data_IF_746905476527
#
_entry.id   IF_746905476527
#
_cell.length_a   1.000
_cell.length_b   1.000
_cell.length_c   1.000
_cell.angle_alpha   90.00
_cell.angle_beta   90.00
_cell.angle_gamma   90.00
#
_symmetry.space_group_name_H-M   'P 1'
#
loop_
_entity.id
_entity.type
_entity.pdbx_description
1 polymer ?
#
# COMPACT_ATOMS: atom_id res chain seq x y z
N UNK A 1 -15.29 -10.47 11.99
CA UNK A 1 -16.20 -9.80 12.08
C UNK A 1 -15.71 -8.26 11.61
N UNK A 2 -14.27 -7.62 12.46
CA UNK A 2 -13.86 -6.46 11.90
C UNK A 2 -13.09 -6.49 10.91
N UNK A 3 -12.44 -7.57 10.99
CA UNK A 3 -11.40 -7.67 9.59
C UNK A 3 -12.23 -7.53 8.05
N UNK A 4 -13.42 -7.71 7.88
CA UNK A 4 -14.09 -7.54 6.98
C UNK A 4 -14.13 -6.02 6.18
N UNK A 5 -14.38 -5.39 7.55
CA UNK A 5 -14.83 -3.67 7.61
C UNK A 5 -13.68 -2.86 7.02
N UNK A 6 -12.89 -3.53 7.98
CA UNK A 6 -10.82 -2.77 7.04
C UNK A 6 -11.17 -2.90 5.90
N UNK A 7 -11.07 -4.11 5.38
CA UNK A 7 -10.78 -4.44 3.87
C UNK A 7 -11.91 -3.42 3.18
N UNK A 8 -13.02 -3.24 3.53
CA UNK A 8 -14.19 -2.47 2.68
C UNK A 8 -13.45 -0.94 2.96
N UNK A 9 -12.97 -0.35 4.27
CA UNK A 9 -12.19 1.02 4.15
C UNK A 9 -11.11 1.03 2.73
N UNK A 10 -9.91 -0.35 2.85
CA UNK A 10 -8.89 -0.34 1.85
C UNK A 10 -9.41 -0.33 0.47
N UNK A 11 -10.52 -1.58 0.13
CA UNK A 11 -10.99 -1.24 -1.19
C UNK A 11 -10.94 0.36 -1.45
N UNK A 12 -12.18 0.85 -0.67
CA UNK A 12 -12.53 1.92 -1.17
C UNK A 12 -11.58 3.75 -1.02
N UNK A 13 -10.51 3.24 -0.24
CA UNK A 13 -9.74 4.25 -0.35
C UNK A 13 -8.96 4.09 -1.47
N UNK A 14 -8.34 2.65 -2.15
CA UNK A 14 -8.31 2.67 -3.73
C UNK A 14 -8.76 3.06 -4.73
N UNK A 15 -10.32 2.44 -4.56
CA UNK A 15 -11.03 2.98 -5.52
C UNK A 15 -11.20 4.63 -5.35
N UNK A 16 -11.54 5.21 -4.60
CA UNK A 16 -11.72 6.83 -4.70
C UNK A 16 -10.31 7.43 -5.28
N UNK A 17 -9.26 7.21 -4.92
CA UNK A 17 -8.08 7.38 -5.30
C UNK A 17 -7.88 6.87 -6.73
N UNK A 18 -8.15 5.87 -7.10
CA UNK A 18 -8.31 5.45 -8.85
C UNK A 18 -9.32 6.80 -9.47
N UNK A 19 -10.17 6.53 -8.88
CA UNK A 19 -11.31 7.81 -9.56
C UNK A 19 -10.51 9.22 -9.45
N UNK A 20 -9.71 9.68 -8.31
CA UNK A 20 -9.86 10.66 -8.89
C UNK A 20 -8.76 11.55 -9.70
N UNK A 21 -8.13 10.09 -10.00
CA UNK A 21 -6.96 9.82 -11.56
C UNK A 21 -7.49 8.96 -12.86
N UNK A 22 -8.71 9.60 -12.87
CA UNK A 22 -9.54 8.45 -13.94
C UNK A 22 -8.97 6.75 -14.26
N UNK A 23 -7.91 6.73 -13.70
CA UNK A 23 -7.67 5.03 -13.52
C UNK A 23 -9.18 4.04 -13.51
N UNK A 24 -8.73 2.86 -13.81
CA UNK A 24 -9.74 1.43 -13.39
C UNK A 24 -9.93 1.30 -11.89
N UNK A 25 -11.01 2.44 -11.60
CA UNK A 25 -11.71 1.92 -9.49
C UNK A 25 -11.90 0.58 -9.12
N UNK A 26 -12.28 0.07 -10.18
CA UNK A 26 -12.99 -1.71 -9.43
C UNK A 26 -11.06 -2.61 -9.68
N UNK A 27 -10.12 -2.00 -10.41
CA UNK A 27 -8.87 -2.64 -10.09
C UNK A 27 -8.30 -2.69 -9.39
N UNK A 28 -7.97 -0.86 -9.19
CA UNK A 28 -7.51 -0.43 -8.26
C UNK A 28 -7.72 -1.24 -6.76
N UNK A 29 -9.11 -0.83 -6.80
CA UNK A 29 -9.80 -1.48 -5.15
C UNK A 29 -9.50 -2.70 -4.73
N UNK A 30 -9.70 -3.55 -5.89
CA UNK A 30 -8.75 -5.26 -5.55
C UNK A 30 -7.85 -5.06 -4.93
N UNK A 31 -7.28 -4.43 -6.11
CA UNK A 31 -5.68 -4.40 -5.87
C UNK A 31 -4.93 -3.66 -4.09
N UNK A 32 -5.72 -3.04 -3.93
CA UNK A 32 -5.38 -2.50 -2.41
C UNK A 32 -5.83 -3.14 -1.51
N UNK A 33 -6.80 -4.13 -1.71
CA UNK A 33 -7.13 -5.33 -1.08
C UNK A 33 -5.79 -6.51 -0.90
N UNK A 34 -5.64 -6.93 -2.00
CA UNK A 34 -4.87 -8.04 -2.49
C UNK A 34 -3.43 -6.97 -1.87
N UNK A 35 -3.10 -5.97 -2.29
CA UNK A 35 -1.60 -5.45 -1.48
C UNK A 35 -2.04 -5.58 0.34
N UNK A 36 -3.05 -5.64 0.67
CA UNK A 36 -2.72 -5.97 2.22
C UNK A 36 -2.65 -7.10 2.70
N UNK A 37 -3.37 -8.39 1.92
CA UNK A 37 -2.79 -9.64 2.37
C UNK A 37 -1.58 -10.24 1.90
N UNK A 38 -0.79 -9.30 1.09
CA UNK A 38 0.39 -9.71 0.77
C UNK A 38 1.00 -9.24 1.88
N UNK A 39 0.94 -8.17 2.43
CA UNK A 39 2.17 -7.83 3.27
C UNK A 39 1.80 -8.37 4.74
N UNK A 40 0.78 -9.11 5.16
CA UNK A 40 0.30 -9.99 5.94
C UNK A 40 1.29 -11.23 5.92
N UNK A 41 1.27 -11.65 4.41
CA UNK A 41 1.87 -12.98 4.04
C UNK A 41 3.34 -12.54 4.25
N UNK A 42 4.07 -11.34 3.29
CA UNK A 42 5.46 -10.97 4.07
C UNK A 42 6.00 -10.71 5.47
N UNK A 43 4.70 -10.11 5.91
CA UNK A 43 5.15 -10.14 7.58
C UNK A 43 5.23 -11.52 8.12
N UNK A 44 4.17 -12.52 8.36
CA UNK A 44 4.49 -14.00 8.32
C UNK A 44 5.85 -14.27 8.03
N UNK A 45 6.32 -14.33 6.91
CA UNK A 45 7.73 -14.45 6.35
C UNK A 45 8.88 -14.37 7.17
N UNK A 46 8.63 -12.89 7.26
CA UNK A 46 9.33 -12.00 8.33
C UNK A 46 9.70 -12.90 9.56
N UNK A 47 8.79 -12.76 10.25
CA UNK A 47 8.33 -13.51 11.58
C UNK A 47 9.07 -15.03 11.63
N UNK A 48 8.55 -15.36 10.33
CA UNK A 48 9.54 -17.20 10.51
C UNK A 48 10.61 -17.17 9.96
N UNK A 49 11.72 -16.73 9.33
CA UNK A 49 12.70 -16.07 9.12
C UNK A 49 13.30 -15.34 10.35
N UNK A 50 13.04 -14.80 11.27
CA UNK A 50 13.15 -14.42 12.93
C UNK A 50 12.93 -15.40 13.31
N UNK A 51 12.58 -16.51 13.45
CA UNK A 51 12.31 -17.48 14.03
C UNK A 51 13.38 -18.38 14.23
N UNK A 52 13.89 -18.80 12.92
CA UNK A 52 15.26 -19.75 11.95
C UNK A 52 16.50 -19.00 13.09
N UNK A 53 16.59 -17.37 12.80
CA UNK A 53 17.61 -16.47 13.49
C UNK A 53 17.16 -16.90 14.71
N UNK A 54 16.71 -17.27 15.53
CA UNK A 54 16.24 -17.79 16.52
C UNK A 54 16.75 -16.02 17.66
N UNK A 55 16.21 -14.53 16.67
CA UNK A 55 15.81 -14.14 17.09
C UNK A 55 14.11 -13.52 18.03
N UNK A 56 13.03 -14.64 17.66
CA UNK A 56 11.91 -14.93 18.53
C UNK A 56 11.79 -15.91 17.77
N UNK A 57 11.17 -16.42 19.55
CA UNK A 57 10.85 -18.06 19.57
C UNK A 57 9.17 -18.14 19.52
N UNK A 58 8.64 -18.11 18.08
CA UNK A 58 7.72 -18.41 17.63
C UNK A 58 6.35 -18.81 18.21
N UNK A 59 7.36 -20.70 18.37
CA UNK A 59 6.71 -21.70 17.99
C UNK A 59 6.00 -21.95 19.78
N UNK A 60 6.47 -20.93 20.44
CA UNK A 60 6.28 -20.50 21.85
C UNK A 60 5.06 -19.79 22.30
N UNK A 61 4.49 -18.82 20.62
CA UNK A 61 3.57 -17.81 20.90
C UNK A 61 2.22 -18.00 20.00
N UNK A 62 1.15 -17.57 21.09
CA UNK A 62 -0.16 -18.12 19.78
C UNK A 62 -0.39 -17.96 18.89
N UNK A 63 -1.22 -18.44 17.95
CA UNK A 63 -1.02 -18.55 16.43
C UNK A 63 -1.98 -16.96 16.38
N UNK A 64 -2.85 -16.66 17.17
CA UNK A 64 -3.54 -15.23 17.10
C UNK A 64 -2.51 -13.69 17.37
N UNK A 65 -1.56 -14.04 18.45
CA UNK A 65 -0.72 -12.87 18.61
C UNK A 65 -0.04 -12.91 17.30
N UNK A 66 0.78 -13.96 16.85
CA UNK A 66 1.51 -14.05 15.92
C UNK A 66 0.75 -13.18 14.59
N UNK A 67 -0.01 -13.83 14.57
CA UNK A 67 -1.52 -12.58 13.16
C UNK A 67 -1.10 -11.77 13.33
N UNK A 68 -1.90 -11.43 14.83
CA UNK A 68 -1.74 -9.83 15.48
C UNK A 68 -0.35 -9.19 14.79
N UNK A 69 0.85 -9.85 15.13
CA UNK A 69 2.20 -9.22 14.77
C UNK A 69 2.40 -9.38 13.30
N UNK A 70 1.89 -10.00 12.24
CA UNK A 70 1.90 -9.58 10.92
C UNK A 70 0.74 -8.54 10.74
N UNK A 71 -0.47 -8.41 11.18
CA UNK A 71 -1.14 -7.17 10.94
C UNK A 71 -0.72 -5.92 10.68
N UNK A 72 0.23 -5.39 11.10
CA UNK A 72 0.62 -3.87 11.06
C UNK A 72 1.63 -4.48 9.35
N UNK A 73 2.14 -5.37 9.07
CA UNK A 73 3.20 -5.27 7.80
C UNK A 73 2.17 -5.34 6.81
N UNK A 74 0.99 -5.66 7.04
CA UNK A 74 -0.09 -5.88 5.71
C UNK A 74 -0.46 -4.36 5.73
N UNK A 75 -0.18 -3.58 7.09
CA UNK A 75 -1.12 -1.98 6.68
C UNK A 75 -0.16 -1.58 6.57
N UNK A 76 1.29 -1.53 6.73
CA UNK A 76 2.41 -0.79 6.27
C UNK A 76 2.75 -0.63 4.78
N UNK A 77 2.44 -2.02 4.18
CA UNK A 77 2.16 -2.44 3.09
C UNK A 77 1.56 -1.70 2.00
N UNK A 78 0.09 -1.87 2.32
CA UNK A 78 -0.88 -1.28 1.90
C UNK A 78 -0.68 0.14 1.62
N UNK A 79 -0.10 1.33 3.09
CA UNK A 79 -0.35 2.51 2.98
C UNK A 79 0.96 2.82 2.26
N UNK A 80 2.04 2.10 2.52
CA UNK A 80 3.67 2.67 0.96
C UNK A 80 2.58 2.32 -0.29
N UNK A 81 2.00 1.61 -0.23
CA UNK A 81 1.37 1.23 -1.83
C UNK A 81 0.71 2.08 -2.30
N UNK A 82 -0.47 2.47 -1.85
CA UNK A 82 -1.71 3.64 -1.45
C UNK A 82 -0.30 5.12 -1.72
N UNK A 83 0.04 5.51 -1.16
CA UNK A 83 1.07 6.69 -1.25
C UNK A 83 2.13 6.47 -2.25
N UNK A 84 2.38 5.62 -2.61
CA UNK A 84 3.66 5.28 -3.87
C UNK A 84 2.25 5.71 -5.25
N UNK A 85 1.23 4.78 -5.40
CA UNK A 85 0.18 5.56 -6.84
C UNK A 85 -0.07 6.79 -6.75
N UNK A 86 -0.32 7.55 -5.39
CA UNK A 86 -0.75 8.67 -4.93
C UNK A 86 -0.08 9.76 -5.48
N UNK A 87 2.08 9.91 -5.49
CA UNK A 87 2.71 10.31 -5.65
C UNK A 87 2.90 10.23 -6.90
N UNK A 88 3.08 8.84 -7.71
CA UNK A 88 2.71 8.53 -9.30
C UNK A 88 1.81 9.73 -9.95
N UNK A 89 0.43 9.08 -9.56
CA UNK A 89 -0.60 9.95 -10.67
C UNK A 89 -0.85 11.24 -10.03
N UNK A 90 -0.47 11.75 -9.09
CA UNK A 90 -0.46 13.67 -8.30
C UNK A 90 0.64 13.79 -8.96
N UNK A 91 1.77 13.00 -10.10
CA UNK A 91 2.86 13.93 -10.68
C UNK A 91 2.64 13.47 -12.58
N UNK A 92 1.91 12.78 -12.61
CA UNK A 92 1.35 12.83 -14.53
C UNK A 92 0.10 13.41 -14.41
N UNK A 93 -0.39 14.18 -12.60
CA UNK A 93 -1.63 15.29 -13.73
C UNK A 93 -0.90 16.57 -13.57
N UNK A 94 -0.04 16.85 -12.89
CA UNK A 94 0.92 18.36 -13.53
C UNK A 94 1.15 18.31 -15.09
N UNK A 95 0.59 19.07 -16.34
CA UNK A 95 1.01 19.08 -17.44
C UNK A 95 2.54 19.57 -17.22
N UNK A 96 3.79 19.29 -17.51
CA UNK A 96 4.70 20.09 -18.24
C UNK A 96 4.26 21.32 -18.98
N UNK A 97 4.27 22.03 -18.28
CA UNK A 97 4.31 23.80 -18.49
C UNK A 97 5.69 24.11 -18.78
N UNK A 98 6.85 23.08 -18.96
CA UNK A 98 7.88 23.54 -19.11
C UNK A 98 7.97 24.15 -20.97
N UNK A 99 7.73 25.07 -21.01
CA UNK A 99 7.38 25.82 -22.30
C UNK A 99 7.52 27.53 -22.56
N UNK A 100 7.44 27.91 -21.54
CA UNK A 100 7.21 29.73 -21.92
C UNK A 100 8.28 30.91 -20.75
N UNK A 101 9.51 30.45 -20.61
CA UNK A 101 10.22 31.10 -19.63
C UNK A 101 11.92 31.67 -19.91
N UNK A 102 12.16 31.42 -21.24
CA UNK A 102 13.78 31.47 -21.30
C UNK A 102 14.75 31.68 -22.64
N UNK A 103 13.23 32.07 -24.02
CA UNK A 103 13.91 32.15 -24.97
C UNK A 103 13.83 33.51 -25.51
N UNK A 104 13.11 34.75 -25.24
CA UNK A 104 12.27 35.12 -26.02
C UNK A 104 12.46 36.84 -25.62
N UNK A 105 13.21 37.50 -24.45
CA UNK A 105 13.55 38.16 -23.42
C UNK A 105 14.90 39.21 -23.92
N UNK A 106 15.63 38.86 -25.01
CA UNK A 106 16.28 39.65 -24.83
C UNK A 106 16.96 39.38 -26.85
N UNK A 107 16.32 40.60 -27.26
CA UNK A 107 16.90 40.97 -28.49
C UNK A 107 18.02 41.78 -28.42
#
# INVERSE_FOLDING_TARGET
MIGLVFIYFIGKAFYDLAELHHKSKWGFGILGVVSYYLGVVIGGVILGVLSELQVIAIDDIPEIVVGLMALPMGILLCWGFYKLLQKQWSKAAVPETTDVLDGDLIK
#
